data_IF_880857922649
#
_entry.id   IF_880857922649
#
_cell.length_a   1.000
_cell.length_b   1.000
_cell.length_c   1.000
_cell.angle_alpha   90.00
_cell.angle_beta   90.00
_cell.angle_gamma   90.00
#
_symmetry.space_group_name_H-M   'P 1'
#
loop_
_entity.id
_entity.type
_entity.pdbx_description
1 polymer ?
#
# COMPACT_ATOMS: atom_id res chain seq x y z
N UNK A 1 13.18 14.61 -23.10
CA UNK A 1 12.60 13.13 -22.54
C UNK A 1 11.46 13.05 -23.05
N UNK A 2 11.20 11.53 -23.92
CA UNK A 2 10.47 10.98 -24.66
C UNK A 2 9.28 10.58 -24.00
N UNK A 3 8.19 10.82 -24.14
CA UNK A 3 7.06 10.28 -23.88
C UNK A 3 6.64 8.84 -22.70
N UNK A 4 7.52 7.67 -23.91
CA UNK A 4 7.53 6.67 -23.33
C UNK A 4 8.41 6.66 -22.07
N UNK A 5 9.08 7.40 -22.01
CA UNK A 5 9.97 7.55 -20.63
C UNK A 5 9.70 7.52 -19.97
N UNK A 6 8.49 8.51 -19.62
CA UNK A 6 7.21 9.00 -18.25
C UNK A 6 6.20 8.29 -18.16
N UNK A 7 5.57 7.81 -18.76
CA UNK A 7 5.24 6.32 -18.82
C UNK A 7 6.00 5.06 -18.44
N UNK A 8 7.25 4.32 -18.62
CA UNK A 8 7.54 3.54 -17.95
C UNK A 8 8.38 4.46 -16.27
N UNK A 9 8.60 5.11 -15.80
CA UNK A 9 9.44 5.13 -14.69
C UNK A 9 8.05 6.12 -13.63
N UNK A 10 7.19 6.88 -14.34
CA UNK A 10 5.54 7.41 -13.39
C UNK A 10 6.19 8.07 -12.42
N UNK A 11 7.02 9.04 -12.47
CA UNK A 11 7.62 9.96 -11.28
C UNK A 11 6.49 10.60 -10.51
N UNK A 12 5.21 10.73 -11.03
CA UNK A 12 4.31 11.82 -10.46
C UNK A 12 3.56 10.85 -9.76
N UNK A 13 3.72 9.65 -9.70
CA UNK A 13 2.97 8.30 -8.40
C UNK A 13 4.28 8.38 -7.15
N UNK A 14 3.58 8.42 -5.79
CA UNK A 14 3.93 9.05 -4.56
C UNK A 14 5.01 7.87 -3.94
N UNK A 15 5.87 8.53 -3.91
CA UNK A 15 7.24 7.53 -3.13
C UNK A 15 6.86 7.13 -1.68
N UNK A 16 5.41 7.04 -0.92
CA UNK A 16 4.92 6.99 0.03
C UNK A 16 3.71 7.29 0.26
N UNK A 17 2.94 5.76 0.47
CA UNK A 17 1.32 5.90 0.54
C UNK A 17 0.26 5.40 1.48
N UNK A 18 -0.34 5.80 2.34
CA UNK A 18 -0.86 5.79 3.45
C UNK A 18 -0.45 5.09 4.11
N UNK A 19 0.48 6.09 4.55
CA UNK A 19 1.23 5.96 6.10
C UNK A 19 0.38 6.50 7.06
N UNK A 20 0.27 5.61 7.74
CA UNK A 20 -0.19 5.87 9.59
C UNK A 20 0.82 5.21 10.80
N UNK A 21 0.52 6.24 11.68
CA UNK A 21 1.14 5.55 13.40
C UNK A 21 0.01 4.81 14.20
N UNK A 22 -1.18 5.64 13.74
CA UNK A 22 -2.29 5.45 14.29
C UNK A 22 -3.25 4.08 14.25
N UNK A 23 -2.91 3.49 13.18
CA UNK A 23 -3.78 2.33 12.75
C UNK A 23 -2.02 1.38 12.45
N UNK A 24 -2.46 -0.11 12.84
CA UNK A 24 -1.50 -0.89 12.34
C UNK A 24 -2.86 -2.28 11.24
N UNK A 25 -1.66 -2.97 10.89
CA UNK A 25 -2.53 -3.96 9.77
C UNK A 25 -3.43 -4.79 10.18
N UNK A 26 -3.18 -4.92 11.89
CA UNK A 26 -3.84 -6.10 12.43
C UNK A 26 -5.30 -5.31 13.28
N UNK A 27 -5.01 -4.19 13.29
CA UNK A 27 -6.40 -3.61 14.19
C UNK A 27 -8.05 -4.05 13.66
N UNK A 28 -7.61 -4.63 11.93
CA UNK A 28 -8.99 -4.40 11.46
C UNK A 28 -9.09 -5.74 11.46
N UNK A 29 -10.28 -6.34 12.66
CA UNK A 29 -10.94 -7.88 12.32
C UNK A 29 -12.15 -8.36 11.68
N UNK A 30 -12.14 -7.66 10.38
CA UNK A 30 -12.92 -7.28 9.51
C UNK A 30 -12.75 -8.34 8.31
N UNK A 31 -13.26 -9.07 7.75
CA UNK A 31 -13.59 -9.66 6.44
C UNK A 31 -14.24 -9.56 5.29
N UNK A 32 -15.12 -8.80 5.41
CA UNK A 32 -15.56 -7.64 4.11
C UNK A 32 -15.00 -6.45 3.95
N UNK A 33 -14.88 -5.53 3.10
CA UNK A 33 -14.75 -4.54 2.72
C UNK A 33 -15.45 -3.17 3.42
N UNK A 34 -16.98 -3.36 2.83
CA UNK A 34 -17.69 -2.52 3.38
C UNK A 34 -17.55 -2.34 4.72
N UNK A 35 -17.18 -3.10 6.00
CA UNK A 35 -17.48 -3.07 7.41
C UNK A 35 -15.61 -2.57 7.48
N UNK A 36 -14.79 -2.84 6.56
CA UNK A 36 -13.64 -2.38 6.32
C UNK A 36 -13.45 -1.04 6.22
N UNK A 37 -14.21 -0.54 5.34
CA UNK A 37 -14.01 0.96 5.35
C UNK A 37 -15.32 2.30 5.58
N UNK A 38 -15.64 1.43 6.69
CA UNK A 38 -16.36 2.23 7.94
C UNK A 38 -15.78 2.20 9.09
N UNK A 39 -15.15 0.81 9.48
CA UNK A 39 -13.83 1.39 10.14
C UNK A 39 -12.52 2.29 10.37
N UNK A 40 -12.36 1.77 9.05
CA UNK A 40 -11.19 2.83 8.80
C UNK A 40 -11.49 4.40 8.17
N UNK A 41 -13.09 4.92 8.29
CA UNK A 41 -13.58 6.06 8.34
C UNK A 41 -13.33 6.55 9.76
N UNK A 42 -14.01 5.47 10.37
CA UNK A 42 -14.37 6.30 11.78
C UNK A 42 -13.12 6.04 12.56
N UNK A 43 -11.42 5.52 12.44
CA UNK A 43 -10.41 5.43 12.89
C UNK A 43 -9.46 6.64 12.16
N UNK A 44 -10.24 7.05 10.67
CA UNK A 44 -8.70 7.88 10.21
C UNK A 44 -9.52 9.51 9.99
N UNK A 45 -8.67 10.02 9.77
CA UNK A 45 -9.00 12.05 9.57
C UNK A 45 -9.35 11.66 7.83
N UNK A 46 -10.71 12.23 6.94
CA UNK A 46 -10.30 12.36 5.26
C UNK A 46 -9.41 12.47 4.87
N UNK A 47 -8.59 13.67 4.96
CA UNK A 47 -7.00 13.54 4.47
C UNK A 47 -5.77 12.38 4.65
N UNK A 48 -6.34 11.51 5.45
CA UNK A 48 -5.55 10.45 5.30
C UNK A 48 -6.26 9.67 3.88
N UNK A 49 -7.40 9.42 3.65
CA UNK A 49 -8.05 8.43 2.68
C UNK A 49 -8.08 9.46 1.42
N UNK A 50 -8.23 10.51 1.33
CA UNK A 50 -7.58 11.46 0.20
C UNK A 50 -6.73 11.02 -0.99
N UNK A 51 -5.73 10.76 -0.48
CA UNK A 51 -4.63 9.91 -1.73
C UNK A 51 -5.36 9.06 -2.26
N UNK A 52 -4.45 8.79 -3.88
CA UNK A 52 -4.99 8.05 -4.60
C UNK A 52 -3.55 7.75 -5.34
N UNK A 53 -3.55 6.41 -6.20
CA UNK A 53 -2.66 6.07 -6.99
C UNK A 53 -3.21 5.93 -8.42
N UNK A 54 -2.64 6.92 -9.25
CA UNK A 54 -3.15 6.68 -11.04
C UNK A 54 -2.69 6.03 -11.46
N UNK A 55 -3.35 4.51 -11.32
CA UNK A 55 -2.84 3.35 -12.04
C UNK A 55 -3.88 2.04 -11.91
N UNK A 56 -4.18 1.74 -13.00
CA UNK A 56 -5.36 0.44 -13.21
C UNK A 56 -4.78 -0.69 -12.67
N UNK A 57 -3.26 -0.74 -12.68
CA UNK A 57 -2.64 -2.13 -11.94
C UNK A 57 -0.99 -1.73 -11.40
N UNK A 58 -1.21 -1.94 -10.39
CA UNK A 58 0.17 -2.44 -9.46
C UNK A 58 0.62 -3.71 -8.84
N UNK A 59 1.73 -3.77 -8.58
CA UNK A 59 2.18 -4.96 -7.50
C UNK A 59 2.13 -4.68 -6.08
N UNK A 60 1.96 -4.82 -5.55
CA UNK A 60 2.56 -5.21 -3.76
C UNK A 60 2.96 -6.43 -3.61
N UNK A 61 3.70 -6.18 -2.70
CA UNK A 61 5.10 -6.80 -2.06
C UNK A 61 5.39 -7.01 -0.17
N UNK A 62 4.72 -8.09 -0.13
CA UNK A 62 4.30 -8.37 1.25
C UNK A 62 5.50 -8.66 2.13
N UNK A 63 5.77 -8.30 2.99
CA UNK A 63 7.15 -8.76 4.46
C UNK A 63 6.50 -10.32 4.94
N UNK A 64 7.48 -11.23 4.77
CA UNK A 64 7.27 -12.80 5.56
C UNK A 64 7.62 -12.46 6.73
N UNK A 65 7.16 -13.27 7.99
CA UNK A 65 7.58 -13.66 9.17
C UNK A 65 9.08 -13.27 9.68
N UNK A 66 10.27 -13.34 9.17
CA UNK A 66 11.64 -13.09 8.66
C UNK A 66 12.44 -11.72 8.55
N UNK A 67 11.13 -10.65 8.09
CA UNK A 67 11.57 -9.18 7.56
C UNK A 67 11.97 -9.32 5.70
N UNK A 68 11.74 -10.48 5.09
CA UNK A 68 12.01 -10.89 4.02
C UNK A 68 10.89 -10.05 2.95
N UNK A 69 11.03 -9.83 2.00
CA UNK A 69 10.16 -9.55 0.63
C UNK A 69 9.65 -10.53 0.16
N UNK A 70 8.68 -10.96 0.22
CA UNK A 70 7.95 -12.06 -0.89
C UNK A 70 7.50 -11.75 -2.19
N UNK A 71 6.96 -12.67 -2.46
CA UNK A 71 6.72 -12.10 -4.30
C UNK A 71 5.31 -11.56 -4.28
N UNK A 72 6.08 -10.54 -4.97
CA UNK A 72 4.90 -9.38 -5.29
C UNK A 72 3.45 -10.15 -6.22
N UNK A 73 2.08 -9.76 -5.63
CA UNK A 73 1.31 -9.58 -6.49
C UNK A 73 0.70 -8.44 -7.32
N UNK A 74 0.14 -9.00 -8.25
CA UNK A 74 -0.32 -7.74 -9.20
C UNK A 74 -1.85 -7.80 -8.86
N UNK A 75 -2.13 -6.74 -8.09
CA UNK A 75 -3.86 -6.34 -7.88
C UNK A 75 -4.08 -5.00 -9.23
N UNK A 76 -5.36 -5.21 -9.07
CA UNK A 76 -6.10 -4.42 -10.08
C UNK A 76 -6.94 -3.27 -9.31
N UNK A 77 -7.54 -1.96 -10.09
CA UNK A 77 -8.09 -1.05 -9.35
C UNK A 77 -9.41 -1.45 -9.73
N UNK A 78 -10.64 -1.26 -9.25
CA UNK A 78 -11.89 -2.01 -8.82
C UNK A 78 -12.32 -1.17 -9.63
N UNK A 79 -12.01 0.11 -10.16
CA UNK A 79 -13.00 1.14 -10.85
C UNK A 79 -12.03 1.22 -12.10
N UNK A 80 -11.02 0.27 -13.03
CA UNK A 80 -9.98 0.47 -13.53
C UNK A 80 -9.09 1.61 -14.03
N UNK A 81 -8.89 2.32 -13.10
CA UNK A 81 -8.44 3.70 -13.54
C UNK A 81 -7.32 3.87 -12.42
N UNK A 82 -7.67 4.00 -11.33
CA UNK A 82 -7.04 4.48 -10.20
C UNK A 82 -7.22 3.75 -8.47
N UNK A 83 -6.68 3.61 -8.05
CA UNK A 83 -6.52 3.03 -6.41
C UNK A 83 -7.01 3.64 -5.37
N UNK A 84 -7.89 4.08 -4.92
CA UNK A 84 -8.10 4.48 -3.65
C UNK A 84 -7.40 4.19 -2.23
N UNK A 85 -7.10 4.68 -1.68
CA UNK A 85 -6.34 4.85 -0.07
C UNK A 85 -6.85 3.69 0.34
N UNK A 86 -8.38 3.36 0.98
CA UNK A 86 -8.73 2.27 1.86
C UNK A 86 -8.75 0.88 0.74
N UNK A 87 -8.70 1.22 -0.77
CA UNK A 87 -8.69 -0.46 -1.87
C UNK A 87 -7.45 -0.30 -1.59
N UNK A 88 -6.55 0.24 -1.44
CA UNK A 88 -5.00 -0.49 -1.29
C UNK A 88 -4.87 -1.16 -0.06
N UNK A 89 -5.38 -0.22 0.86
CA UNK A 89 -4.87 -0.62 2.68
C UNK A 89 -5.69 -1.65 2.41
N UNK A 90 -7.16 -2.28 2.00
CA UNK A 90 -7.44 -3.68 2.18
C UNK A 90 -6.75 -4.45 1.32
N UNK A 91 -6.67 -4.36 0.14
CA UNK A 91 -5.74 -5.21 -0.67
C UNK A 91 -4.59 -5.65 0.14
N UNK A 92 -3.72 -4.55 0.53
CA UNK A 92 -2.34 -4.81 1.26
C UNK A 92 -2.91 -5.57 2.81
N UNK A 93 -3.20 -5.52 3.81
CA UNK A 93 -3.81 -6.14 5.02
C UNK A 93 -4.30 -7.45 4.37
N UNK A 94 -4.83 -7.61 3.50
CA UNK A 94 -5.37 -9.15 3.18
C UNK A 94 -3.94 -10.18 2.67
N UNK A 95 -3.29 -9.25 1.64
CA UNK A 95 -2.09 -10.03 1.21
C UNK A 95 -0.95 -9.75 2.32
N UNK A 96 -0.78 -9.58 3.13
CA UNK A 96 0.45 -9.28 4.05
C UNK A 96 -0.15 -10.35 5.46
N UNK A 97 -1.50 -10.02 5.54
CA UNK A 97 -1.82 -11.28 6.81
C UNK A 97 -1.97 -12.38 6.27
N UNK A 98 -1.77 -12.70 4.85
CA UNK A 98 -1.69 -14.27 4.14
C UNK A 98 -0.62 -14.89 3.93
N UNK A 99 0.56 -13.96 4.74
CA UNK A 99 2.08 -14.29 4.17
C UNK A 99 2.71 -14.32 5.99
N UNK A 100 1.98 -13.25 6.78
CA UNK A 100 3.06 -13.10 7.92
C UNK A 100 1.65 -11.97 9.07
N UNK A 101 1.40 -12.64 9.76
CA UNK A 101 0.53 -12.26 10.81
C UNK A 101 0.99 -11.19 11.83
N UNK A 102 2.23 -11.32 12.12
CA UNK A 102 3.22 -10.30 12.76
C UNK A 102 2.35 -8.89 13.24
N UNK A 103 2.21 -8.48 14.82
CA UNK A 103 1.84 -7.23 14.84
C UNK A 103 2.72 -6.17 14.53
N UNK A 104 2.07 -5.25 13.80
CA UNK A 104 2.47 -4.26 12.82
C UNK A 104 2.95 -2.94 13.89
N UNK A 105 3.77 -1.69 13.50
CA UNK A 105 3.73 -0.96 14.43
C UNK A 105 3.58 0.17 13.69
N UNK A 106 2.56 0.07 12.70
CA UNK A 106 1.88 0.80 11.79
C UNK A 106 1.42 0.29 10.54
N UNK A 107 0.77 1.68 9.81
CA UNK A 107 0.57 1.04 8.02
C UNK A 107 1.30 2.03 7.38
N UNK A 108 2.06 1.40 6.40
CA UNK A 108 2.53 2.36 5.33
C UNK A 108 2.98 1.48 4.13
N UNK A 109 2.80 2.15 2.74
CA UNK A 109 3.08 1.67 1.25
C UNK A 109 3.92 2.43 1.16
N UNK A 110 5.07 1.83 0.44
CA UNK A 110 6.27 2.46 -0.33
C UNK A 110 6.70 1.76 -1.68
N UNK A 111 6.90 2.73 -2.41
CA UNK A 111 7.17 2.60 -4.16
C UNK A 111 8.57 2.37 -3.91
N UNK A 112 8.83 0.76 -4.55
CA UNK A 112 10.33 0.34 -4.51
C UNK A 112 11.22 0.46 -5.90
N UNK A 113 9.76 0.30 -6.99
CA UNK A 113 10.31 1.18 -8.44
C UNK A 113 9.37 0.26 -9.86
N UNK A 114 9.10 -0.40 -10.10
CA UNK A 114 8.40 -1.33 -11.29
C UNK A 114 8.71 -2.88 -11.44
N UNK A 115 8.04 -3.33 -11.56
CA UNK A 115 7.85 -5.29 -11.88
C UNK A 115 6.73 -5.45 -12.93
N UNK A 116 7.98 -5.76 -14.08
CA UNK A 116 6.76 -6.33 -15.35
C UNK A 116 6.32 -4.75 -15.87
N UNK A 117 6.83 -3.43 -15.46
CA UNK A 117 6.10 -2.49 -15.96
C UNK A 117 5.17 -1.78 -15.30
N UNK A 118 4.64 -2.22 -14.56
CA UNK A 118 3.74 -1.88 -13.17
C UNK A 118 4.49 -1.10 -12.18
N UNK A 119 3.89 -0.04 -11.50
CA UNK A 119 4.35 0.16 -10.23
C UNK A 119 4.55 -0.25 -9.36
N UNK A 120 5.76 -0.94 -8.31
CA UNK A 120 5.64 -1.68 -7.77
C UNK A 120 5.84 -0.84 -5.88
N UNK A 121 4.90 -1.53 -5.16
CA UNK A 121 4.92 -1.50 -3.62
C UNK A 121 5.23 -1.92 -2.64
N UNK A 122 6.02 -1.89 -1.84
CA UNK A 122 6.06 -2.69 -0.69
C UNK A 122 5.17 -2.72 0.44
N UNK A 123 4.68 -3.65 1.55
CA UNK A 123 3.67 -3.15 2.28
C UNK A 123 4.42 -3.43 3.64
N UNK A 124 5.47 -2.09 3.86
CA UNK A 124 5.53 -1.99 5.36
C UNK A 124 4.69 -1.22 6.97
N UNK A 125 5.81 -0.64 7.49
CA UNK A 125 5.27 0.12 8.89
C UNK A 125 5.39 1.29 8.58
N UNK A 126 4.63 1.75 9.62
CA UNK A 126 4.71 3.62 9.33
C UNK A 126 6.16 3.86 9.56
N UNK A 127 7.29 3.27 9.91
CA UNK A 127 8.46 3.69 9.31
C UNK A 127 9.26 2.70 8.22
N UNK A 128 9.99 3.17 7.09
CA UNK A 128 10.55 2.22 6.08
C UNK A 128 11.70 1.56 6.84
N UNK A 129 11.75 0.53 6.23
CA UNK A 129 13.29 -0.62 6.53
C UNK A 129 13.87 0.38 5.99
N UNK A 130 14.18 1.42 5.41
CA UNK A 130 15.82 1.76 5.07
C UNK A 130 15.44 3.12 6.62
N UNK A 131 16.15 2.56 7.29
CA UNK A 131 16.45 3.40 8.75
C UNK A 131 16.73 5.23 8.27
N UNK A 132 16.08 5.77 8.76
CA UNK A 132 16.47 6.99 9.08
C UNK A 132 16.05 7.99 7.88
N UNK A 133 14.92 7.80 7.42
CA UNK A 133 13.99 9.25 7.36
C UNK A 133 12.99 9.58 7.88
N UNK A 134 13.86 10.35 9.40
CA UNK A 134 13.39 11.27 9.65
C UNK A 134 12.57 12.70 9.25
N UNK A 135 11.24 13.11 9.14
CA UNK A 135 11.00 14.49 8.70
C UNK A 135 10.78 14.75 10.37
#
# INVERSE_FOLDING_TARGET
MKQQEQQAFRPDLSVRFGRTKELRWNDFKVTDYLNFVEILNNLTDKRFLDPKIDAEEIVLIPYGPKGGLKKGKIIKAENSKYFECAEVIWKAKNLQESVNNHTSAGIGIYRIGFEKRLPSFYIGQYQDSAGLLTE
#
